data_IF_253532664929
#
_entry.id   IF_253532664929
#
_cell.length_a   1.000
_cell.length_b   1.000
_cell.length_c   1.000
_cell.angle_alpha   90.00
_cell.angle_beta   90.00
_cell.angle_gamma   90.00
#
_symmetry.space_group_name_H-M   'P 1'
#
loop_
_entity.id
_entity.type
_entity.pdbx_description
1 polymer ?
#
# COMPACT_ATOMS: atom_id res chain seq x y z
N UNK A 1 16.52 -4.03 7.50
CA UNK A 1 16.87 -2.69 8.19
C UNK A 1 17.41 -2.09 6.64
N UNK A 2 16.88 -1.18 6.10
CA UNK A 2 17.27 -0.46 5.20
C UNK A 2 18.93 -0.03 4.97
N UNK A 3 19.73 -0.54 4.07
CA UNK A 3 21.22 -0.29 3.77
C UNK A 3 21.86 1.14 3.45
N UNK A 4 22.08 1.65 4.45
CA UNK A 4 22.75 3.30 4.26
C UNK A 4 24.18 3.28 3.57
N UNK A 5 24.94 2.44 3.35
CA UNK A 5 26.22 2.51 3.25
C UNK A 5 26.22 3.09 1.95
N UNK A 6 25.51 3.36 1.01
CA UNK A 6 25.61 3.91 0.09
C UNK A 6 25.72 5.88 0.40
N UNK A 7 25.04 5.96 1.22
CA UNK A 7 25.19 7.41 2.32
C UNK A 7 26.59 7.92 1.64
N UNK A 8 27.74 7.63 2.34
CA UNK A 8 28.92 7.96 2.16
C UNK A 8 29.61 8.23 0.66
N UNK A 9 28.73 7.42 -0.91
CA UNK A 9 28.72 8.01 -1.63
C UNK A 9 28.77 9.27 -2.36
N UNK A 10 29.63 9.76 -2.55
CA UNK A 10 29.55 11.38 -3.30
C UNK A 10 29.40 11.75 -4.75
N UNK A 11 28.49 12.45 -5.28
CA UNK A 11 29.16 12.22 -6.87
C UNK A 11 28.43 13.78 -6.91
N UNK A 12 28.83 14.56 -8.43
CA UNK A 12 28.13 15.76 -8.61
C UNK A 12 26.54 16.39 -8.25
N UNK A 13 25.94 15.58 -8.53
CA UNK A 13 24.20 15.82 -7.54
C UNK A 13 24.52 15.66 -5.53
N UNK A 14 24.72 14.53 -5.39
CA UNK A 14 25.27 13.83 -4.11
C UNK A 14 25.97 14.08 -3.39
N UNK A 15 25.91 15.54 -2.47
CA UNK A 15 27.15 16.34 -2.49
C UNK A 15 27.08 15.96 -0.84
N UNK A 16 28.69 15.89 0.19
CA UNK A 16 28.38 15.76 1.57
C UNK A 16 27.08 16.12 2.39
N UNK A 17 26.53 17.60 2.04
CA UNK A 17 25.57 18.25 2.50
C UNK A 17 24.22 17.77 2.55
N UNK A 18 24.06 16.92 1.02
CA UNK A 18 23.08 16.48 0.93
C UNK A 18 22.62 14.79 1.71
N UNK A 19 23.47 13.98 1.38
CA UNK A 19 24.36 13.30 2.40
C UNK A 19 23.46 13.28 4.01
N UNK A 20 24.62 14.83 4.55
CA UNK A 20 24.40 15.00 5.76
C UNK A 20 22.67 15.23 6.73
N UNK A 21 22.23 16.14 4.99
CA UNK A 21 20.23 16.28 5.48
C UNK A 21 19.64 14.94 5.46
N UNK A 22 20.24 13.73 4.18
CA UNK A 22 19.62 13.06 4.76
C UNK A 22 19.32 11.45 6.03
N UNK A 23 20.70 11.96 6.59
CA UNK A 23 20.64 11.49 7.48
C UNK A 23 20.25 11.74 8.40
N UNK A 24 20.20 12.95 8.98
CA UNK A 24 19.50 13.74 9.70
C UNK A 24 17.17 13.51 9.62
N UNK A 25 16.75 13.48 8.34
CA UNK A 25 16.02 13.12 7.94
C UNK A 25 15.47 11.97 8.51
N UNK A 26 16.45 11.06 8.04
CA UNK A 26 16.00 9.56 8.28
C UNK A 26 16.30 8.92 10.15
N UNK A 27 16.74 9.72 10.63
CA UNK A 27 16.90 9.71 11.76
C UNK A 27 15.81 10.17 12.41
N UNK A 28 14.89 11.34 11.97
CA UNK A 28 14.01 12.10 12.64
C UNK A 28 12.80 10.93 12.05
N UNK A 29 12.62 10.06 11.18
CA UNK A 29 12.11 9.36 10.28
C UNK A 29 11.32 8.32 11.62
N UNK A 30 12.89 7.54 11.53
CA UNK A 30 12.93 6.57 12.72
C UNK A 30 12.01 7.18 14.13
N UNK A 31 12.34 8.45 15.00
CA UNK A 31 11.50 9.44 15.86
C UNK A 31 10.41 8.93 15.65
N UNK A 32 9.88 9.59 14.68
CA UNK A 32 8.39 9.93 14.00
C UNK A 32 7.42 8.66 14.02
N UNK A 33 7.81 7.45 13.78
CA UNK A 33 7.24 6.25 14.14
C UNK A 33 6.69 6.27 15.92
N UNK A 34 7.81 6.48 16.37
CA UNK A 34 7.21 5.97 18.21
C UNK A 34 6.60 7.09 18.64
N UNK A 35 6.37 8.72 17.93
CA UNK A 35 5.58 9.94 18.27
C UNK A 35 4.33 9.43 17.37
N UNK A 36 4.33 9.03 16.40
CA UNK A 36 2.46 8.70 15.82
C UNK A 36 2.26 7.58 16.12
N UNK A 37 2.63 6.70 17.16
CA UNK A 37 2.06 5.68 17.69
C UNK A 37 2.19 4.73 16.44
N UNK A 38 2.82 4.54 15.55
CA UNK A 38 3.02 3.34 14.53
C UNK A 38 3.59 2.03 15.44
N UNK A 39 3.15 1.22 14.96
CA UNK A 39 3.66 -0.48 16.43
C UNK A 39 4.97 -0.49 15.40
N UNK A 40 5.82 -0.95 16.55
CA UNK A 40 7.44 -1.65 15.69
C UNK A 40 6.74 -2.83 15.27
N UNK A 41 7.63 -3.51 14.26
CA UNK A 41 7.48 -4.68 13.56
C UNK A 41 7.83 -5.88 15.06
N UNK A 42 6.88 -6.51 14.89
CA UNK A 42 6.55 -7.78 15.74
C UNK A 42 6.78 -9.35 15.00
N UNK A 43 7.86 -9.86 15.17
CA UNK A 43 8.42 -11.09 14.00
C UNK A 43 6.89 -12.25 13.80
N UNK A 44 6.72 -12.84 14.64
CA UNK A 44 6.05 -13.69 15.42
C UNK A 44 4.42 -13.46 15.57
N UNK A 45 3.88 -12.65 16.13
CA UNK A 45 2.41 -12.36 16.43
C UNK A 45 1.52 -11.44 15.75
N UNK A 46 2.51 -10.28 14.61
CA UNK A 46 1.43 -9.22 14.00
C UNK A 46 2.23 -8.99 13.02
N UNK A 47 1.08 -8.64 11.67
CA UNK A 47 1.75 -8.39 10.77
C UNK A 47 1.18 -6.66 10.52
N UNK A 48 2.43 -5.97 10.12
CA UNK A 48 1.86 -4.46 9.60
C UNK A 48 1.76 -4.54 8.42
N UNK A 49 0.65 -3.95 7.61
CA UNK A 49 0.06 -3.99 6.23
C UNK A 49 0.50 -2.48 6.01
N UNK A 50 0.86 -2.21 5.04
CA UNK A 50 0.22 -0.83 4.51
C UNK A 50 -0.09 -0.31 2.90
N UNK A 51 -0.90 0.69 2.50
CA UNK A 51 -0.83 0.80 1.01
C UNK A 51 -0.52 2.27 0.89
N UNK A 52 0.07 2.30 -0.24
CA UNK A 52 0.77 3.99 -0.33
C UNK A 52 1.03 4.01 -2.12
N UNK A 53 -0.22 4.93 -2.29
CA UNK A 53 0.40 5.88 -3.89
C UNK A 53 1.36 6.52 -3.83
N UNK A 54 2.29 6.00 -4.58
CA UNK A 54 3.54 6.82 -4.36
C UNK A 54 3.38 7.75 -6.17
N UNK A 55 3.00 8.90 -6.06
CA UNK A 55 2.74 9.49 -6.65
C UNK A 55 4.30 9.19 -8.01
N UNK A 56 3.56 9.08 -9.31
CA UNK A 56 4.09 8.71 -10.76
C UNK A 56 5.73 8.20 -10.36
N UNK A 57 5.31 7.24 -9.67
CA UNK A 57 7.07 6.20 -9.34
C UNK A 57 7.42 5.44 -10.33
N UNK A 58 8.31 5.59 -11.36
CA UNK A 58 8.85 6.65 -11.49
C UNK A 58 8.34 7.52 -13.32
N UNK A 59 8.17 8.91 -13.27
CA UNK A 59 7.71 9.58 -14.35
C UNK A 59 9.29 10.32 -14.49
N UNK A 60 9.23 10.41 -15.63
CA UNK A 60 9.96 11.71 -16.51
C UNK A 60 9.56 13.10 -16.16
N UNK A 61 8.48 13.44 -15.91
CA UNK A 61 7.26 14.77 -16.05
C UNK A 61 7.79 15.57 -15.15
N UNK A 62 8.53 15.62 -14.01
CA UNK A 62 8.77 16.30 -12.74
C UNK A 62 10.36 16.32 -13.04
N UNK A 63 10.99 15.74 -13.68
CA UNK A 63 12.64 15.16 -13.41
C UNK A 63 12.59 14.04 -12.67
N UNK A 64 13.97 13.54 -12.25
CA UNK A 64 14.65 12.67 -11.44
C UNK A 64 13.68 12.69 -9.71
N UNK A 65 13.69 11.74 -9.30
CA UNK A 65 13.68 11.94 -7.77
C UNK A 65 15.13 11.78 -6.85
N UNK A 66 15.08 13.24 -5.87
CA UNK A 66 16.18 13.23 -5.38
C UNK A 66 16.35 11.97 -4.94
N UNK A 67 17.57 11.18 -4.52
CA UNK A 67 18.49 9.98 -4.18
C UNK A 67 17.70 10.42 -2.33
N UNK A 68 17.44 11.11 -1.54
CA UNK A 68 17.32 11.45 -0.41
C UNK A 68 16.25 11.08 -0.46
N UNK A 69 14.85 11.42 -1.04
CA UNK A 69 13.61 11.01 -1.53
C UNK A 69 13.66 9.51 -1.62
N UNK A 70 14.62 8.65 -2.26
CA UNK A 70 14.38 7.23 -2.24
C UNK A 70 15.12 6.72 -0.91
N UNK A 71 15.81 7.56 -0.20
CA UNK A 71 16.00 6.66 1.28
C UNK A 71 15.12 7.20 2.16
N UNK A 72 14.61 7.83 2.34
CA UNK A 72 12.85 8.11 2.89
C UNK A 72 11.65 7.32 3.05
N UNK A 73 11.49 6.95 1.37
CA UNK A 73 10.41 5.89 1.26
C UNK A 73 10.78 4.76 1.30
N UNK A 74 12.30 4.15 0.93
CA UNK A 74 12.92 3.06 1.70
C UNK A 74 13.00 2.88 2.94
N UNK A 75 12.79 3.94 3.97
CA UNK A 75 12.92 3.86 5.35
C UNK A 75 11.22 3.44 5.68
N UNK A 76 9.93 4.26 5.09
CA UNK A 76 8.80 4.22 5.20
C UNK A 76 8.37 2.90 4.85
N UNK A 77 8.58 2.09 4.22
CA UNK A 77 8.66 0.68 3.38
C UNK A 77 9.29 -0.08 4.33
N UNK A 78 10.48 -0.54 4.92
CA UNK A 78 11.00 -1.00 5.90
C UNK A 78 10.32 -0.99 7.20
N UNK A 79 9.39 0.23 7.70
CA UNK A 79 8.84 0.04 8.77
C UNK A 79 7.38 -1.43 8.84
N UNK A 80 7.05 -1.38 8.10
CA UNK A 80 5.95 -2.38 7.68
C UNK A 80 6.47 -3.75 6.68
N UNK A 81 5.41 -4.61 7.06
CA UNK A 81 5.84 -5.89 6.40
C UNK A 81 5.40 -6.16 5.46
N UNK A 82 4.43 -5.13 4.64
CA UNK A 82 3.82 -6.38 3.40
C UNK A 82 3.57 -4.13 3.05
N UNK A 83 3.85 -3.92 1.76
CA UNK A 83 3.24 -2.45 1.38
C UNK A 83 2.90 -2.54 -0.11
N UNK A 84 0.99 -2.74 -0.32
CA UNK A 84 0.74 -2.10 -1.79
C UNK A 84 0.86 -0.79 -1.96
N UNK A 85 2.00 -1.07 -3.22
CA UNK A 85 2.12 0.57 -4.11
C UNK A 85 1.61 0.52 -5.19
N UNK A 86 0.78 2.12 -5.30
CA UNK A 86 -0.16 2.20 -6.43
C UNK A 86 0.92 3.50 -7.35
N UNK A 87 1.03 3.52 -8.79
CA UNK A 87 1.74 4.15 -9.93
C UNK A 87 2.84 3.80 -10.11
N UNK A 88 2.99 2.58 -9.71
CA UNK A 88 4.32 2.17 -10.10
C UNK A 88 3.98 2.56 -11.81
N UNK A 89 5.75 3.71 -12.21
CA UNK A 89 5.34 3.44 -13.63
C UNK A 89 6.06 2.05 -14.76
N UNK A 90 6.25 2.69 -15.99
CA UNK A 90 7.03 1.69 -17.02
C UNK A 90 8.54 1.29 -16.63
N UNK A 91 8.99 3.38 -16.21
CA UNK A 91 10.16 2.86 -15.90
C UNK A 91 10.67 2.33 -14.70
N UNK A 92 11.05 1.12 -14.03
CA UNK A 92 11.15 0.86 -12.51
C UNK A 92 12.38 1.51 -12.02
N UNK A 93 13.91 2.52 -12.48
CA UNK A 93 14.11 2.43 -11.62
C UNK A 93 14.74 3.17 -10.23
N UNK A 94 13.26 4.16 -9.58
CA UNK A 94 13.08 4.49 -8.35
C UNK A 94 12.71 3.10 -7.82
N UNK A 95 12.21 2.25 -8.50
CA UNK A 95 11.68 1.09 -7.34
C UNK A 95 12.79 -0.13 -7.26
N UNK A 96 13.26 -0.33 -8.51
CA UNK A 96 14.79 -1.33 -7.96
C UNK A 96 16.12 -0.37 -6.89
N UNK A 97 15.65 1.29 -6.62
CA UNK A 97 16.51 1.15 -6.08
C UNK A 97 16.42 1.52 -4.37
N UNK A 98 15.43 1.44 -4.34
CA UNK A 98 14.14 1.40 -3.59
C UNK A 98 14.38 0.39 -2.84
N UNK A 99 14.35 -0.86 -3.47
CA UNK A 99 14.52 -2.41 -3.70
C UNK A 99 16.20 -2.39 -3.26
N UNK A 100 17.15 -2.09 -3.48
CA UNK A 100 18.43 -1.91 -3.26
C UNK A 100 18.68 -1.27 -1.61
N UNK A 101 18.36 -0.11 -1.54
CA UNK A 101 18.05 0.24 -0.06
C UNK A 101 17.52 -0.71 1.14
N UNK A 102 16.65 -1.44 0.84
CA UNK A 102 16.13 -2.47 1.32
C UNK A 102 16.70 -3.42 1.68
N UNK A 103 17.19 -4.14 0.88
CA UNK A 103 18.44 -4.70 0.62
C UNK A 103 17.30 -6.88 0.53
N UNK A 104 18.62 -7.58 0.40
CA UNK A 104 18.24 -8.74 -0.15
C UNK A 104 17.41 -9.93 0.87
N UNK A 105 16.43 -9.16 1.68
CA UNK A 105 15.45 -9.59 2.39
C UNK A 105 13.83 -9.43 2.09
N UNK A 106 14.13 -8.35 0.93
CA UNK A 106 12.44 -7.83 0.62
C UNK A 106 12.74 -7.87 -0.86
N UNK A 107 11.02 -8.79 -1.37
CA UNK A 107 10.75 -8.88 -2.97
C UNK A 107 9.60 -8.16 -3.42
N UNK A 108 9.34 -7.98 -4.25
CA UNK A 108 8.35 -7.11 -5.02
C UNK A 108 7.61 -8.40 -5.73
N UNK A 109 6.09 -8.01 -6.20
CA UNK A 109 5.54 -8.64 -7.08
C UNK A 109 5.20 -7.41 -7.63
N UNK A 110 4.73 -7.70 -8.96
CA UNK A 110 3.98 -6.38 -10.12
C UNK A 110 3.12 -6.59 -11.24
N UNK A 111 2.16 -5.48 -11.47
CA UNK A 111 1.56 -6.25 -12.93
C UNK A 111 2.40 -5.51 -13.92
N UNK A 112 1.68 -6.20 -15.01
CA UNK A 112 1.97 -5.85 -16.55
C UNK A 112 1.56 -4.42 -16.39
N UNK A 113 2.22 -3.56 -17.36
CA UNK A 113 1.70 -2.09 -17.66
C UNK A 113 0.17 -2.27 -18.19
N UNK A 114 -0.01 -1.26 -16.98
CA UNK A 114 -1.71 -0.79 -17.81
C UNK A 114 -2.04 -0.30 -19.13
N UNK A 115 -2.30 -0.94 -20.05
CA UNK A 115 -2.42 -0.03 -21.24
C UNK A 115 -3.81 0.63 -21.74
N UNK A 116 -3.79 1.59 -22.64
CA UNK A 116 -4.96 2.46 -23.11
C UNK A 116 -5.16 4.07 -21.98
N UNK A 117 -5.45 4.21 -22.36
CA UNK A 117 -6.09 6.37 -22.49
C UNK A 117 -5.61 6.34 -20.97
N UNK A 118 -6.59 5.78 -19.72
CA UNK A 118 -7.09 5.63 -18.82
C UNK A 118 -6.30 4.89 -17.91
N UNK A 119 -5.08 4.15 -18.30
CA UNK A 119 -4.35 3.13 -17.59
C UNK A 119 -2.75 4.13 -17.29
N UNK A 120 -2.86 4.77 -18.08
CA UNK A 120 -1.36 5.85 -17.59
C UNK A 120 -0.19 5.11 -17.08
N UNK A 121 0.08 4.09 -17.89
CA UNK A 121 0.68 3.30 -17.67
C UNK A 121 1.56 3.12 -16.47
N UNK A 122 0.75 3.00 -15.66
CA UNK A 122 0.62 2.44 -14.33
C UNK A 122 0.83 0.52 -14.19
N UNK A 123 1.56 0.53 -13.41
CA UNK A 123 1.57 -0.65 -12.58
C UNK A 123 1.61 -0.63 -11.07
N UNK A 124 0.81 -2.07 -10.40
CA UNK A 124 0.45 -2.14 -8.89
C UNK A 124 2.19 -3.17 -8.40
N UNK A 125 2.43 -2.77 -7.33
CA UNK A 125 3.14 -3.36 -6.63
C UNK A 125 2.79 -4.09 -5.67
N UNK A 126 3.60 -5.50 -4.97
CA UNK A 126 3.63 -5.22 -3.26
C UNK A 126 4.84 -5.73 -2.95
N UNK A 127 5.68 -5.23 -2.40
CA UNK A 127 7.14 -5.09 -1.74
C UNK A 127 6.82 -5.34 -0.58
N UNK A 128 7.10 -6.82 -0.03
CA UNK A 128 7.51 -7.14 1.47
C UNK A 128 8.69 -7.59 1.77
N UNK A 129 9.09 -8.50 2.50
CA UNK A 129 10.31 -8.59 3.80
C UNK A 129 9.68 -10.20 3.88
N UNK A 130 10.41 -11.12 3.19
CA UNK A 130 10.28 -12.51 2.92
C UNK A 130 10.79 -13.17 4.35
N UNK A 131 11.74 -12.70 5.47
CA UNK A 131 11.57 -13.31 6.34
C UNK A 131 10.68 -13.26 7.31
N UNK A 132 9.42 -12.80 6.79
CA UNK A 132 7.97 -12.94 7.31
C UNK A 132 6.80 -13.11 6.80
N UNK A 133 6.71 -12.53 5.60
CA UNK A 133 5.65 -12.76 4.61
C UNK A 133 6.19 -13.48 3.47
N UNK A 134 5.56 -14.55 3.32
CA UNK A 134 5.75 -15.86 2.05
C UNK A 134 4.77 -15.90 1.28
N UNK A 135 5.08 -15.40 -0.45
CA UNK A 135 4.38 -15.92 -1.29
C UNK A 135 3.59 -16.83 -1.15
N UNK A 136 2.32 -17.01 -1.70
CA UNK A 136 1.93 -18.35 -1.32
C UNK A 136 1.59 -19.20 -2.90
N UNK A 137 2.38 -18.35 -4.04
CA UNK A 137 1.80 -19.47 -5.52
C UNK A 137 0.55 -18.61 -6.13
N UNK A 138 -0.27 -17.94 -5.65
CA UNK A 138 -1.18 -17.48 -6.22
C UNK A 138 -1.16 -15.88 -6.45
N UNK A 139 -0.90 -15.87 -7.33
CA UNK A 139 -0.69 -13.88 -8.19
C UNK A 139 -1.69 -13.70 -9.41
N UNK A 140 -2.17 -12.55 -9.69
CA UNK A 140 -3.45 -12.79 -11.19
C UNK A 140 -4.20 -11.22 -11.07
N UNK A 141 -3.90 -10.82 -12.60
CA UNK A 141 -4.97 -9.46 -12.66
C UNK A 141 -6.19 -9.75 -12.00
N UNK A 142 -7.28 -9.27 -11.83
CA UNK A 142 -8.80 -9.41 -11.88
C UNK A 142 -9.42 -8.97 -12.86
N UNK A 143 -10.01 -9.89 -14.09
CA UNK A 143 -11.02 -9.50 -15.10
C UNK A 143 -12.13 -9.53 -15.07
N UNK A 144 -12.79 -8.77 -14.92
CA UNK A 144 -14.46 -8.31 -15.10
C UNK A 144 -14.96 -9.34 -16.05
N UNK A 145 -15.83 -10.43 -16.16
CA UNK A 145 -16.19 -11.62 -16.88
C UNK A 145 -17.36 -10.56 -17.53
N UNK A 146 -17.79 -11.49 -18.36
CA UNK A 146 -18.56 -10.34 -19.55
C UNK A 146 -19.80 -10.66 -18.54
N UNK A 147 -21.25 -9.73 -18.41
CA UNK A 147 -22.35 -9.57 -18.07
C UNK A 147 -23.15 -10.94 -19.03
N UNK A 148 -22.88 -10.82 -20.06
CA UNK A 148 -23.61 -11.48 -21.40
C UNK A 148 -22.89 -11.78 -22.46
N UNK A 149 -22.98 -12.94 -22.79
CA UNK A 149 -22.34 -13.70 -23.63
C UNK A 149 -21.97 -12.97 -24.78
N UNK A 150 -20.80 -12.84 -25.62
CA UNK A 150 -20.89 -11.48 -26.40
C UNK A 150 -20.69 -10.15 -26.36
N UNK A 151 -21.24 -9.67 -25.65
CA UNK A 151 -20.82 -8.42 -24.88
C UNK A 151 -20.01 -8.00 -24.23
N UNK A 152 -18.99 -7.13 -24.53
CA UNK A 152 -17.58 -7.04 -24.30
C UNK A 152 -18.12 -6.29 -22.43
N UNK A 153 -17.27 -6.47 -21.48
CA UNK A 153 -17.27 -5.62 -20.47
C UNK A 153 -16.71 -4.89 -20.17
N UNK A 154 -17.31 -3.15 -19.54
CA UNK A 154 -16.58 -2.69 -19.41
C UNK A 154 -15.38 -2.90 -18.52
N UNK A 155 -13.88 -2.88 -18.78
CA UNK A 155 -12.89 -3.21 -17.83
C UNK A 155 -12.46 -2.34 -16.82
N UNK A 156 -11.40 -2.26 -15.73
CA UNK A 156 -11.36 -0.88 -15.10
C UNK A 156 -9.95 -0.32 -15.67
N UNK A 157 -10.27 0.71 -15.42
CA UNK A 157 -9.54 2.05 -15.81
C UNK A 157 -7.82 1.32 -15.78
N UNK A 158 -7.69 0.33 -14.70
CA UNK A 158 -6.34 0.18 -14.04
C UNK A 158 -6.63 -1.36 -13.42
N UNK A 159 -6.17 -2.25 -14.11
CA UNK A 159 -6.78 -3.73 -13.70
C UNK A 159 -6.40 -4.21 -12.07
N UNK A 160 -7.21 -4.69 -11.45
CA UNK A 160 -6.98 -5.05 -10.03
C UNK A 160 -5.83 -5.99 -9.71
N UNK A 161 -4.84 -6.07 -8.61
CA UNK A 161 -3.89 -7.23 -8.34
C UNK A 161 -4.23 -7.84 -7.54
N UNK A 162 -4.38 -9.21 -7.60
CA UNK A 162 -4.53 -9.82 -6.57
C UNK A 162 -3.45 -10.93 -6.22
N UNK A 163 -2.88 -11.04 -4.67
CA UNK A 163 -1.29 -11.77 -4.29
C UNK A 163 -1.98 -12.73 -3.20
N UNK A 164 -1.99 -13.67 -3.15
CA UNK A 164 -2.30 -15.09 -1.87
C UNK A 164 -0.81 -14.99 -1.23
N UNK A 165 -0.48 -14.72 0.08
CA UNK A 165 0.07 -14.77 1.12
C UNK A 165 -0.28 -15.62 2.42
N UNK A 166 1.12 -15.84 2.99
CA UNK A 166 1.29 -16.25 4.65
C UNK A 166 2.30 -15.79 5.42
N UNK A 167 1.29 -15.54 6.47
CA UNK A 167 2.17 -15.26 7.78
C UNK A 167 2.07 -15.72 8.75
N UNK A 168 3.04 -16.39 9.90
CA UNK A 168 2.64 -17.22 10.54
C UNK A 168 1.58 -18.30 10.57
N UNK A 169 0.58 -17.95 11.19
CA UNK A 169 -1.00 -18.84 11.09
C UNK A 169 -2.08 -18.52 10.01
N UNK A 170 -1.37 -17.17 9.37
CA UNK A 170 -2.35 -16.37 8.45
C UNK A 170 -2.36 -16.67 6.86
N UNK A 171 -3.29 -17.32 6.41
CA UNK A 171 -3.15 -17.11 5.18
C UNK A 171 -4.29 -16.20 4.65
N UNK A 172 -4.24 -15.47 3.90
CA UNK A 172 -4.68 -14.30 3.52
C UNK A 172 -4.62 -14.28 1.84
N UNK A 173 -5.30 -13.55 1.01
CA UNK A 173 -5.18 -12.76 -0.47
C UNK A 173 -5.51 -11.44 -0.26
N UNK A 174 -4.17 -10.62 -1.03
CA UNK A 174 -4.49 -8.98 -0.67
C UNK A 174 -4.90 -9.15 -2.38
N UNK A 175 -5.73 -7.76 -2.55
CA UNK A 175 -6.00 -7.07 -3.57
C UNK A 175 -6.21 -5.80 -3.82
N UNK A 176 -5.06 -5.24 -4.47
CA UNK A 176 -4.71 -3.95 -4.44
C UNK A 176 -5.82 -3.35 -5.65
N UNK A 177 -5.86 -2.22 -5.93
CA UNK A 177 -6.14 -1.59 -6.81
C UNK A 177 -6.31 0.14 -6.89
N UNK A 178 -5.97 0.84 -8.15
CA UNK A 178 -6.24 1.78 -8.47
C UNK A 178 -7.00 2.31 -9.41
N UNK A 179 -8.42 3.15 -8.65
CA UNK A 179 -9.83 3.48 -8.98
C UNK A 179 -9.75 4.84 -10.24
N UNK A 180 -10.46 4.11 -11.02
CA UNK A 180 -10.61 5.63 -12.04
C UNK A 180 -11.28 7.19 -10.99
N UNK A 181 -10.23 7.80 -11.30
CA UNK A 181 -10.05 9.45 -10.90
C UNK A 181 -11.76 9.71 -11.14
N UNK A 182 -11.41 9.95 -12.85
CA UNK A 182 -12.21 10.54 -13.32
C UNK A 182 -12.35 12.13 -13.11
N UNK A 183 -13.79 13.11 -13.25
CA UNK A 183 -13.41 14.42 -12.97
C UNK A 183 -13.91 14.50 -11.27
N UNK A 184 -13.60 15.58 -10.93
CA UNK A 184 -12.94 15.64 -9.44
C UNK A 184 -14.06 16.05 -8.26
N UNK A 185 -15.43 15.29 -8.45
CA UNK A 185 -16.47 14.79 -8.51
C UNK A 185 -16.33 13.57 -7.33
N UNK A 186 -17.36 13.58 -5.88
CA UNK A 186 -16.96 12.84 -4.83
C UNK A 186 -17.77 11.58 -5.19
N UNK A 187 -19.14 11.61 -6.24
CA UNK A 187 -19.71 10.41 -6.82
C UNK A 187 -19.59 10.24 -8.09
N UNK A 188 -18.61 10.05 -8.70
CA UNK A 188 -18.31 9.74 -10.19
C UNK A 188 -18.81 8.08 -10.41
N UNK A 189 -20.10 8.18 -11.39
CA UNK A 189 -20.46 7.19 -11.37
C UNK A 189 -19.88 5.61 -12.33
N UNK A 190 -18.97 6.08 -12.56
CA UNK A 190 -18.06 5.23 -13.47
C UNK A 190 -16.65 4.43 -12.44
N UNK A 191 -16.28 5.55 -11.03
CA UNK A 191 -15.85 5.08 -9.97
C UNK A 191 -16.81 4.45 -9.16
N UNK A 192 -18.16 4.37 -8.67
CA UNK A 192 -18.82 3.56 -7.85
C UNK A 192 -19.21 2.19 -9.02
N UNK A 193 -19.27 2.44 -9.83
CA UNK A 193 -18.92 0.80 -10.42
C UNK A 193 -18.13 0.32 -10.60
N UNK A 194 -17.00 0.56 -10.82
CA UNK A 194 -15.60 -0.17 -10.30
C UNK A 194 -15.34 -0.80 -9.16
N UNK A 195 -15.34 0.21 -8.00
CA UNK A 195 -15.35 -0.20 -6.84
C UNK A 195 -16.94 -1.28 -6.29
N UNK A 196 -17.88 -0.77 -6.95
CA UNK A 196 -19.31 -1.52 -6.69
C UNK A 196 -18.55 -3.33 -6.95
N UNK A 197 -18.42 -3.15 -8.29
CA UNK A 197 -18.09 -4.55 -9.12
C UNK A 197 -16.83 -5.27 -8.65
N UNK A 198 -15.68 -4.41 -8.21
CA UNK A 198 -14.35 -5.28 -7.90
C UNK A 198 -15.28 -6.09 -5.91
N UNK A 199 -15.46 -5.13 -5.47
CA UNK A 199 -15.59 -5.37 -3.73
C UNK A 199 -16.69 -6.55 -4.36
N UNK A 200 -17.90 -6.47 -4.80
CA UNK A 200 -18.82 -8.38 -4.79
C UNK A 200 -18.54 -9.48 -5.88
N UNK A 201 -17.32 -8.79 -6.41
CA UNK A 201 -16.42 -9.81 -7.06
C UNK A 201 -15.71 -10.89 -6.09
N UNK A 202 -14.93 -9.96 -5.47
CA UNK A 202 -13.73 -10.71 -4.24
C UNK A 202 -14.54 -11.15 -3.23
N UNK A 203 -16.05 -10.29 -2.79
CA UNK A 203 -16.99 -10.63 -1.55
C UNK A 203 -17.11 -12.80 -1.92
N UNK A 204 -17.64 -12.76 -3.23
CA UNK A 204 -18.46 -13.60 -4.41
C UNK A 204 -17.15 -14.54 -3.90
N UNK A 205 -16.15 -14.46 -4.19
CA UNK A 205 -14.76 -15.64 -4.48
C UNK A 205 -14.27 -16.16 -3.54
N UNK A 206 -14.44 -15.47 -2.07
CA UNK A 206 -13.90 -15.97 -0.27
C UNK A 206 -15.19 -16.43 0.21
N UNK A 207 -16.54 -16.77 -0.77
CA UNK A 207 -17.21 -18.22 -0.04
C UNK A 207 -17.35 -19.44 -0.82
N UNK A 208 -16.61 -19.26 -2.44
CA UNK A 208 -16.24 -20.20 -2.94
C UNK A 208 -15.59 -21.48 -2.26
N UNK A 209 -16.18 -22.52 -1.92
CA UNK A 209 -15.33 -23.54 -1.27
C UNK A 209 -13.85 -24.12 -1.44
N UNK A 210 -13.81 -23.98 -2.93
CA UNK A 210 -12.21 -24.18 -3.34
C UNK A 210 -11.32 -22.84 -3.29
N UNK A 211 -11.78 -21.53 -2.45
CA UNK A 211 -11.28 -20.54 -2.67
C UNK A 211 -10.04 -20.62 -1.80
N UNK A 212 -8.98 -20.19 -2.31
CA UNK A 212 -7.18 -20.29 -2.04
C UNK A 212 -7.14 -19.68 -0.76
N UNK A 213 -7.77 -18.90 0.16
CA UNK A 213 -8.12 -18.62 1.18
C UNK A 213 -9.68 -17.62 1.42
N UNK A 214 -10.04 -17.82 2.85
CA UNK A 214 -11.39 -17.55 2.90
C UNK A 214 -10.83 -15.54 3.18
N UNK A 215 -9.93 -15.40 4.02
CA UNK A 215 -9.34 -14.11 4.18
C UNK A 215 -9.09 -13.33 2.81
N UNK A 216 -9.93 -12.34 2.70
CA UNK A 216 -9.34 -11.10 1.88
C UNK A 216 -9.58 -9.45 2.23
N UNK A 217 -8.42 -9.19 1.73
CA UNK A 217 -7.79 -7.84 2.13
C UNK A 217 -7.69 -7.07 1.30
N UNK A 218 -9.04 -6.13 1.13
CA UNK A 218 -9.20 -5.21 -0.58
C UNK A 218 -8.58 -3.76 -0.10
N UNK A 219 -7.63 -3.54 -0.76
CA UNK A 219 -6.74 -1.70 -0.42
C UNK A 219 -6.16 -1.26 -1.53
N UNK A 220 -5.71 -0.22 -1.61
CA UNK A 220 -5.13 0.85 -2.44
C UNK A 220 -5.86 1.81 -2.69
N UNK A 221 -5.98 2.72 -3.40
CA UNK A 221 -6.38 4.25 -3.89
C UNK A 221 -7.52 4.21 -5.00
N UNK A 222 -8.52 4.47 -3.85
CA UNK A 222 -10.16 4.05 -4.04
C UNK A 222 -10.79 5.09 -5.24
N UNK A 223 -10.28 6.41 -4.87
CA UNK A 223 -10.41 8.06 -4.78
C UNK A 223 -11.89 8.11 -4.22
N UNK A 224 -12.19 7.69 -3.12
CA UNK A 224 -13.25 8.17 -2.30
C UNK A 224 -12.53 9.21 -1.85
N UNK A 225 -13.87 10.12 -1.27
CA UNK A 225 -13.46 11.70 -1.20
C UNK A 225 -13.95 11.75 0.33
N UNK A 226 -14.87 10.92 0.94
CA UNK A 226 -15.39 10.56 2.16
C UNK A 226 -16.16 9.19 2.47
N UNK A 227 -16.11 9.03 3.69
CA UNK A 227 -16.68 8.16 4.18
C UNK A 227 -18.50 8.10 4.47
N UNK A 228 -19.02 9.09 3.95
CA UNK A 228 -20.02 9.26 3.82
C UNK A 228 -20.98 9.32 2.29
N UNK A 229 -20.09 8.81 1.19
CA UNK A 229 -19.99 9.02 0.02
C UNK A 229 -20.24 8.05 -0.63
N UNK A 230 -21.43 7.91 -1.64
CA UNK A 230 -21.97 6.68 -2.44
C UNK A 230 -20.66 5.72 -2.76
N UNK A 231 -19.20 6.32 -2.79
CA UNK A 231 -17.65 6.00 -3.45
C UNK A 231 -17.83 4.63 -2.46
N UNK A 232 -17.56 5.24 -1.07
CA UNK A 232 -17.55 4.35 0.00
C UNK A 232 -18.48 3.46 0.07
N UNK A 233 -19.60 3.79 0.46
CA UNK A 233 -21.04 2.83 0.13
C UNK A 233 -20.63 1.74 -0.56
N UNK A 234 -19.90 1.72 -1.45
CA UNK A 234 -20.06 0.85 -2.58
C UNK A 234 -19.35 -0.57 -2.50
N UNK A 235 -17.84 0.31 -1.82
CA UNK A 235 -16.50 -0.49 -1.13
C UNK A 235 -17.37 -1.58 -0.33
N UNK A 236 -18.45 -0.94 0.99
CA UNK A 236 -18.62 -1.46 2.28
C UNK A 236 -20.21 -2.73 2.09
N UNK A 237 -21.06 -1.97 1.24
CA UNK A 237 -22.16 -3.02 0.83
C UNK A 237 -21.86 -4.61 0.91
N UNK A 238 -20.87 -5.29 -0.29
CA UNK A 238 -20.65 -6.73 -0.22
C UNK A 238 -20.10 -7.47 0.95
N UNK A 239 -20.05 -6.62 1.94
CA UNK A 239 -19.46 -7.38 3.33
C UNK A 239 -18.19 -7.03 3.97
N UNK A 240 -17.85 -5.87 3.16
CA UNK A 240 -16.48 -5.47 3.41
C UNK A 240 -16.25 -4.39 4.90
N UNK A 241 -15.15 -5.19 5.68
CA UNK A 241 -15.47 -3.97 7.06
C UNK A 241 -14.16 -2.92 6.36
N UNK A 242 -14.31 -2.04 7.40
CA UNK A 242 -12.96 -1.12 7.56
C UNK A 242 -12.60 -0.96 9.01
N UNK A 243 -11.59 -0.85 9.22
CA UNK A 243 -10.93 -0.60 10.59
C UNK A 243 -12.09 0.96 11.21
N UNK A 244 -12.38 0.97 13.02
CA UNK A 244 -12.97 2.02 13.33
C UNK A 244 -11.46 2.90 13.57
N UNK A 245 -10.61 3.11 13.46
CA UNK A 245 -9.96 4.41 13.36
C UNK A 245 -9.27 4.64 11.80
N UNK A 246 -9.57 4.19 10.53
CA UNK A 246 -9.52 4.48 9.29
C UNK A 246 -10.59 5.33 9.39
N UNK A 247 -11.59 5.46 9.52
CA UNK A 247 -13.00 6.05 9.49
C UNK A 247 -13.08 7.52 9.62
N UNK A 248 -12.00 7.91 10.17
CA UNK A 248 -11.92 9.84 10.45
C UNK A 248 -10.41 9.91 10.00
N UNK A 249 -9.82 9.43 9.49
CA UNK A 249 -8.90 9.76 8.46
C UNK A 249 -8.39 9.79 7.38
N UNK A 250 -8.01 11.10 6.70
CA UNK A 250 -7.88 10.90 5.12
C UNK A 250 -6.33 11.00 4.92
N UNK A 251 -5.85 10.53 3.57
CA UNK A 251 -4.53 9.84 3.43
C UNK A 251 -4.04 10.59 2.31
N UNK A 252 -4.49 11.62 2.04
CA UNK A 252 -4.32 12.54 1.15
C UNK A 252 -3.14 14.10 2.12
N UNK A 253 -2.11 14.70 1.36
CA UNK A 253 -1.52 15.61 2.49
C UNK A 253 -2.11 16.39 3.35
N UNK A 254 -2.90 16.71 3.25
CA UNK A 254 -3.66 17.48 4.46
C UNK A 254 -4.90 16.96 5.52
N UNK A 255 -5.04 15.65 4.71
CA UNK A 255 -6.08 14.60 5.44
C UNK A 255 -7.13 14.84 5.41
N UNK A 256 -7.56 15.13 4.41
CA UNK A 256 -8.81 16.20 3.29
C UNK A 256 -9.72 14.63 3.12
N UNK A 257 -9.33 13.94 2.41
CA UNK A 257 -9.97 13.14 1.57
C UNK A 257 -9.24 11.78 2.05
N UNK A 258 -10.13 10.50 1.96
CA UNK A 258 -10.18 8.82 2.04
C UNK A 258 -10.09 8.38 0.94
N UNK A 259 -9.04 9.22 -0.17
CA UNK A 259 -8.78 8.00 -1.01
C UNK A 259 -8.04 7.00 -1.39
N UNK A 260 -7.46 6.87 0.20
CA UNK A 260 -6.78 4.95 0.11
C UNK A 260 -7.57 4.45 0.75
N UNK A 261 -7.64 3.08 0.87
CA UNK A 261 -8.53 2.28 1.98
C UNK A 261 -7.72 1.04 2.06
N UNK A 262 -8.20 0.19 3.23
CA UNK A 262 -7.85 -0.74 3.66
C UNK A 262 -9.37 -1.62 4.22
N UNK A 263 -9.53 -2.57 3.58
CA UNK A 263 -11.14 -3.56 3.44
C UNK A 263 -11.05 -5.04 3.95
N UNK A 264 -11.40 -5.33 4.62
CA UNK A 264 -11.44 -6.41 4.68
C UNK A 264 -13.08 -7.56 5.12
N UNK A 265 -12.69 -8.70 4.65
CA UNK A 265 -13.66 -9.86 4.66
C UNK A 265 -12.43 -11.01 5.20
N UNK A 266 -12.71 -10.85 6.39
CA UNK A 266 -11.16 -11.74 6.91
C UNK A 266 -12.22 -12.68 8.38
N UNK A 267 -12.71 -13.72 8.35
CA UNK A 267 -13.59 -14.57 9.03
C UNK A 267 -12.51 -14.97 10.52
N UNK A 268 -10.90 -15.27 10.05
CA UNK A 268 -9.98 -15.48 11.28
C UNK A 268 -9.88 -13.78 12.03
N UNK A 269 -10.33 -12.68 11.74
CA UNK A 269 -10.37 -11.55 12.15
C UNK A 269 -11.64 -11.12 12.90
N UNK A 270 -12.51 -11.86 12.40
CA UNK A 270 -13.97 -11.04 12.86
C UNK A 270 -14.00 -10.36 13.82
N UNK A 271 -13.85 -10.96 15.35
CA UNK A 271 -14.20 -10.10 16.34
C UNK A 271 -12.21 -9.58 16.75
N UNK A 272 -11.69 -9.31 16.21
CA UNK A 272 -9.83 -9.22 16.71
C UNK A 272 -9.57 -8.03 15.50
N UNK A 273 -9.99 -7.23 14.89
CA UNK A 273 -10.23 -5.90 14.17
C UNK A 273 -9.64 -4.96 15.26
N UNK A 274 -10.57 -4.79 16.39
CA UNK A 274 -10.78 -4.17 17.06
C UNK A 274 -9.62 -3.89 17.97
N UNK A 275 -9.32 -5.07 17.85
CA UNK A 275 -7.55 -5.21 18.81
C UNK A 275 -6.68 -4.45 18.05
N UNK A 276 -6.63 -4.35 16.89
CA UNK A 276 -5.33 -3.76 16.36
C UNK A 276 -5.24 -2.60 16.04
N UNK A 277 -4.01 -1.90 16.03
CA UNK A 277 -3.71 -0.47 15.66
C UNK A 277 -4.15 -0.18 14.00
N UNK A 278 -4.36 0.94 13.53
CA UNK A 278 -4.71 0.86 12.27
C UNK A 278 -4.38 2.98 11.77
N UNK A 279 -4.17 3.10 11.32
CA UNK A 279 -3.68 4.69 11.27
C UNK A 279 -3.14 5.52 9.88
N UNK A 280 -3.00 6.58 9.29
CA UNK A 280 -2.11 7.01 8.52
C UNK A 280 -0.96 7.95 9.25
N UNK A 281 0.24 7.13 8.24
CA UNK A 281 1.62 8.33 8.75
C UNK A 281 2.12 9.69 8.01
N UNK A 282 2.16 10.55 8.57
CA UNK A 282 1.77 11.59 8.06
C UNK A 282 3.41 12.60 8.17
N UNK A 283 4.18 11.84 7.45
CA UNK A 283 5.62 12.05 7.41
C UNK A 283 5.96 13.54 6.95
N UNK A 284 5.26 14.14 6.35
CA UNK A 284 5.17 15.82 5.64
C UNK A 284 5.31 16.59 7.21
N UNK A 285 4.97 15.71 8.45
CA UNK A 285 5.48 16.94 9.41
C UNK A 285 6.66 16.62 9.86
N UNK A 286 7.78 15.47 9.23
CA UNK A 286 9.01 15.17 9.90
C UNK A 286 10.19 15.77 8.50
N UNK A 287 9.99 15.37 7.07
CA UNK A 287 10.38 15.57 6.17
C UNK A 287 10.24 16.15 5.11
N UNK A 288 10.66 16.88 4.06
CA UNK A 288 10.07 17.81 2.95
C UNK A 288 8.75 18.57 3.48
N UNK A 289 9.08 19.22 4.88
CA UNK A 289 7.61 20.02 5.36
C UNK A 289 7.62 21.15 4.63
N UNK A 290 6.77 21.93 4.97
CA UNK A 290 6.38 23.67 4.20
C UNK A 290 7.75 24.17 4.57
N UNK A 291 7.78 24.01 5.43
CA UNK A 291 8.95 25.54 6.22
C UNK A 291 10.28 25.00 5.70
N UNK A 292 10.65 23.77 4.99
CA UNK A 292 11.68 23.26 4.19
C UNK A 292 11.89 23.89 3.11
N UNK A 293 11.04 24.92 2.15
CA UNK A 293 11.53 25.80 1.24
C UNK A 293 12.17 26.59 1.00
N UNK A 294 13.15 26.85 1.64
CA UNK A 294 14.25 27.30 1.93
C UNK A 294 15.30 26.61 1.67
N UNK A 295 15.09 25.64 2.19
CA UNK A 295 16.30 24.20 2.27
C UNK A 295 16.46 23.50 0.64
N UNK A 296 15.35 23.02 -0.06
CA UNK A 296 14.67 22.55 -1.28
C UNK A 296 14.64 23.87 -2.56
N UNK A 297 14.78 24.81 -2.39
CA UNK A 297 14.44 25.83 -2.73
C UNK A 297 15.17 25.76 -4.28
N UNK A 298 16.18 26.04 -4.31
CA UNK A 298 17.61 26.01 -4.98
C UNK A 298 17.28 24.24 -6.13
N UNK A 299 16.64 23.43 -5.76
CA UNK A 299 16.29 21.96 -6.36
C UNK A 299 14.94 22.17 -7.03
N UNK A 300 13.84 22.78 -7.00
CA UNK A 300 12.79 23.27 -7.35
C UNK A 300 12.74 23.61 -8.83
N UNK A 301 12.92 22.58 -9.65
CA UNK A 301 12.96 23.47 -11.50
C UNK A 301 12.26 24.02 -12.07
N UNK A 302 12.47 25.26 -12.44
CA UNK A 302 11.95 26.08 -13.02
C UNK A 302 10.72 25.69 -14.22
N UNK A 303 9.93 26.49 -14.37
CA UNK A 303 8.59 26.35 -15.24
C UNK A 303 9.47 26.55 -16.99
N UNK A 304 8.71 25.90 -17.56
CA UNK A 304 8.91 26.34 -19.14
C UNK A 304 9.03 27.91 -19.23
N UNK A 305 8.34 28.75 -18.52
CA UNK A 305 8.63 29.88 -18.88
C UNK A 305 9.27 30.68 -17.84
N UNK A 306 10.38 29.68 -17.06
CA UNK A 306 11.50 30.20 -16.76
C UNK A 306 11.34 30.59 -15.01
N UNK A 307 10.05 30.72 -14.38
CA UNK A 307 9.69 31.26 -12.88
C UNK A 307 9.80 29.99 -12.30
N UNK A 308 10.22 30.41 -10.94
CA UNK A 308 10.04 29.29 -9.99
C UNK A 308 8.81 28.46 -10.09
N UNK A 309 9.15 27.50 -10.01
CA UNK A 309 8.06 25.70 -9.94
C UNK A 309 7.49 25.87 -8.25
N UNK A 310 6.44 25.67 -8.04
CA UNK A 310 5.63 25.43 -6.66
C UNK A 310 5.98 24.44 -6.05
N UNK A 311 7.08 24.58 -5.00
CA UNK A 311 7.64 23.32 -3.68
C UNK A 311 6.81 22.64 -3.19
N UNK A 312 5.28 23.23 -3.20
CA UNK A 312 4.48 22.20 -3.17
C UNK A 312 4.25 21.03 -3.63
N UNK A 313 4.22 21.38 -4.94
CA UNK A 313 3.60 20.51 -6.27
C UNK A 313 5.17 19.36 -6.20
N UNK A 314 6.47 20.12 -6.01
CA UNK A 314 7.95 19.33 -6.48
C UNK A 314 7.87 18.59 -5.41
N UNK A 315 7.45 18.99 -3.98
CA UNK A 315 7.56 17.54 -3.08
C UNK A 315 6.74 16.48 -2.84
N UNK A 316 5.61 16.94 -3.35
CA UNK A 316 5.17 15.84 -3.82
C UNK A 316 4.96 15.00 -4.91
N UNK A 317 6.00 15.48 -5.79
CA UNK A 317 6.46 14.43 -6.79
C UNK A 317 7.63 13.65 -5.99
N UNK A 318 8.44 14.26 -5.22
CA UNK A 318 9.77 13.81 -4.78
C UNK A 318 9.23 12.73 -3.70
N UNK A 319 8.21 12.46 -2.74
CA UNK A 319 7.58 11.65 -2.00
C UNK A 319 6.23 11.41 -2.72
N UNK A 320 5.00 11.83 -1.99
CA UNK A 320 3.73 11.36 -2.70
C UNK A 320 2.83 12.70 -2.30
N UNK A 321 1.60 12.76 -2.95
CA UNK A 321 0.52 13.46 -2.79
C UNK A 321 -0.21 12.71 -1.65
N UNK A 322 -0.19 11.53 -1.75
CA UNK A 322 -0.75 10.67 -0.63
C UNK A 322 0.11 10.02 0.54
N UNK A 323 -0.58 9.49 1.48
CA UNK A 323 0.10 9.06 2.92
C UNK A 323 0.28 7.20 2.61
N UNK A 324 0.86 7.41 3.38
CA UNK A 324 0.62 5.08 3.77
C UNK A 324 -0.36 5.31 4.70
N UNK A 325 -1.36 4.73 4.20
CA UNK A 325 -2.17 3.66 5.00
C UNK A 325 -1.63 2.41 6.01
N UNK A 326 -2.02 2.02 7.03
CA UNK A 326 -1.75 1.20 7.44
C UNK A 326 -2.69 0.52 8.68
N UNK A 327 -2.29 -1.18 9.13
CA UNK A 327 -2.76 -1.60 10.19
C UNK A 327 -1.92 -2.71 10.44
N UNK A 328 -1.93 -3.41 11.59
CA UNK A 328 -1.62 -4.35 12.52
C UNK A 328 -2.39 -4.99 12.68
N UNK A 329 -1.93 -6.41 11.80
CA UNK A 329 -3.00 -7.82 12.32
C UNK A 329 -2.50 -8.43 13.04
N UNK A 330 -3.26 -8.99 13.91
CA UNK A 330 -2.65 -10.61 14.43
C UNK A 330 -2.95 -11.62 13.30
N UNK A 331 -1.70 -12.31 13.86
CA UNK A 331 -0.91 -13.21 12.62
C UNK A 331 -0.80 -14.88 13.34
N UNK A 332 -0.63 -14.89 15.10
CA UNK A 332 -0.35 -15.94 16.03
C UNK A 332 -1.65 -16.92 16.24
N UNK A 333 -1.92 -17.70 15.59
CA UNK A 333 -3.58 -18.11 16.73
C UNK A 333 -3.56 -18.99 17.36
N UNK A 334 -2.26 -19.38 18.18
CA UNK A 334 -1.64 -20.53 17.93
C UNK A 334 -2.05 -21.26 19.84
N UNK A 335 -2.32 -20.05 20.34
CA UNK A 335 -2.83 -20.23 21.98
C UNK A 335 -4.13 -20.50 21.44
N UNK A 336 -5.25 -20.05 21.14
CA UNK A 336 -6.75 -20.53 20.75
C UNK A 336 -6.92 -21.47 20.68
N UNK A 337 -5.94 -21.95 19.45
CA UNK A 337 -5.79 -23.46 18.89
C UNK A 337 -5.22 -24.53 19.99
N UNK A 338 -4.07 -24.32 20.62
CA UNK A 338 -4.13 -25.18 21.99
C UNK A 338 -5.29 -25.21 22.97
N UNK A 339 -5.99 -23.95 23.29
CA UNK A 339 -6.70 -24.18 24.40
C UNK A 339 -7.89 -24.76 23.47
N UNK A 340 -8.23 -24.84 22.38
CA UNK A 340 -9.54 -25.92 22.21
C UNK A 340 -9.00 -27.38 22.11
N UNK A 341 -7.94 -27.97 22.16
CA UNK A 341 -7.12 -29.12 21.56
C UNK A 341 -7.25 -29.69 23.10
N UNK A 342 -6.89 -28.65 24.47
CA UNK A 342 -6.69 -29.07 25.43
C UNK A 342 -8.37 -29.10 26.10
N UNK A 343 -9.29 -28.75 25.42
CA UNK A 343 -10.73 -28.86 25.84
C UNK A 343 -11.54 -30.34 25.36
N UNK A 344 -10.63 -31.03 24.34
CA UNK A 344 -11.25 -32.01 23.51
C UNK A 344 -12.20 -31.57 22.41
N UNK A 345 -12.06 -30.58 21.61
CA UNK A 345 -12.90 -30.20 21.04
C UNK A 345 -11.93 -30.63 19.64
N UNK A 346 -13.01 -31.15 18.46
CA UNK A 346 -11.91 -31.65 17.31
C UNK A 346 -11.71 -30.16 16.91
N UNK A 347 -10.92 -29.87 16.70
CA UNK A 347 -10.30 -28.77 16.04
C UNK A 347 -9.83 -28.43 14.23
N UNK A 348 -10.78 -27.90 14.67
CA UNK A 348 -11.37 -27.84 13.05
C UNK A 348 -9.77 -26.61 12.80
N UNK A 349 -8.93 -27.37 11.91
CA UNK A 349 -7.80 -26.57 11.60
C UNK A 349 -7.82 -25.72 10.90
N UNK A 350 -7.48 -24.05 11.72
CA UNK A 350 -7.54 -23.26 11.19
C UNK A 350 -7.62 -23.04 9.51
N UNK A 351 -7.94 -22.87 8.31
CA UNK A 351 -8.23 -22.74 6.86
C UNK A 351 -6.71 -22.05 6.55
N UNK A 352 -6.19 -21.59 7.93
CA UNK A 352 -4.83 -20.87 7.41
C UNK A 352 -3.40 -21.92 7.87
N UNK A 353 -3.83 -22.68 8.49
CA UNK A 353 -3.18 -23.97 9.38
C UNK A 353 -1.57 -24.13 8.36
N UNK A 354 -0.38 -24.24 8.56
CA UNK A 354 0.79 -24.31 7.95
C UNK A 354 0.79 -25.54 7.12
N UNK A 355 0.61 -26.24 5.86
CA UNK A 355 0.94 -27.21 5.03
C UNK A 355 2.11 -27.07 5.34
N UNK A 356 2.21 -28.66 5.66
CA UNK A 356 3.64 -29.35 6.11
C UNK A 356 4.53 -29.04 5.03
N UNK A 357 5.47 -28.96 4.75
CA UNK A 357 6.55 -28.78 3.90
C UNK A 357 6.50 -30.69 3.34
N UNK A 358 6.32 -30.54 2.06
CA UNK A 358 6.50 -31.65 0.90
C UNK A 358 8.13 -31.31 1.04
N UNK A 359 8.06 -33.14 1.54
CA UNK A 359 9.63 -33.32 1.73
C UNK A 359 10.37 -33.58 0.62
#
# INVERSE_FOLDING_TARGET
MPFYYNLHRHDKIFSPAHAQRTAKGLLTLKNAFQEEKVPERRRSSRLLLATWNIREFESGKYGPRQREALYYIAEIIDHFDIVAVQEVRDDLTSLEKVMDILGSSWEYLLTDVTAGTQGNKERMAFVFDTRKVRFGGLAGEIVIPPVKKGVPSGQYARTPFMVGFRTGWFKFTICTTHIYYGESVKDDPQRIQEIRQLAKHLAKAVEEDNAWAKNMILLGDFNIFGVKDETFKALTESGFQIHPNLLGIGSNVDQSKHFDQIAFIAPDLKDKLVDCNAGVFNYYKYVYREDDVEIYGPDVPKTKAGKPGRFKDWRTYQMSDHLPMWIELRVDFSPEYLERIAEGEEAVVPVSAPVKPQA
#
